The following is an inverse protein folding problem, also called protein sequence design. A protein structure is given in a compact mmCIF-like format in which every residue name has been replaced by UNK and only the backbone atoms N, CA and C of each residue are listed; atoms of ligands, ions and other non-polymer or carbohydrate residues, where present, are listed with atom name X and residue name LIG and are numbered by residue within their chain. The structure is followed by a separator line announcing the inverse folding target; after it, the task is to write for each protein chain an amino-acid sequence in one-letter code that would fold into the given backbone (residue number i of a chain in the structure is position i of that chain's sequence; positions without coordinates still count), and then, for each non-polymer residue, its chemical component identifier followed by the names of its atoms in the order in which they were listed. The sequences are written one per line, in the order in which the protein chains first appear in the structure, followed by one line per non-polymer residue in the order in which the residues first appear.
data_IF_081740747120
#
_entry.id   IF_081740747120
#
_cell.length_a   1.000
_cell.length_b   1.000
_cell.length_c   1.000
_cell.angle_alpha   90.00
_cell.angle_beta   90.00
_cell.angle_gamma   90.00
#
_symmetry.space_group_name_H-M   'P 1'
#
loop_
_entity.id
_entity.type
_entity.pdbx_description
1 polymer ?
#
# COMPACT_ATOMS: atom_id res chain seq x y z
N UNK A 1 15.56 -6.86 20.47
CA UNK A 1 14.69 -7.32 19.55
C UNK A 1 14.68 -7.61 18.52
N UNK A 2 13.74 -8.30 17.64
CA UNK A 2 14.16 -8.97 16.54
C UNK A 2 13.62 -8.29 15.71
N UNK A 3 13.84 -7.77 14.39
CA UNK A 3 13.47 -7.51 13.31
C UNK A 3 12.84 -8.18 12.34
N UNK A 4 11.59 -7.94 11.80
CA UNK A 4 10.84 -9.29 10.96
C UNK A 4 10.76 -8.61 9.76
N UNK A 5 11.72 -9.58 8.48
CA UNK A 5 11.57 -9.36 7.43
C UNK A 5 10.82 -9.66 6.90
N UNK A 6 10.03 -9.28 5.82
CA UNK A 6 8.86 -9.22 5.09
C UNK A 6 8.91 -9.08 3.45
N UNK A 7 9.55 -10.50 2.93
CA UNK A 7 9.85 -10.12 1.40
C UNK A 7 8.21 -10.31 0.22
N UNK A 8 9.06 -9.12 -0.64
CA UNK A 8 7.05 -8.80 -1.52
C UNK A 8 8.16 -9.19 -3.08
N UNK A 9 7.47 -8.90 -3.96
CA UNK A 9 8.04 -9.14 -5.01
C UNK A 9 8.60 -7.79 -5.90
N UNK A 10 8.17 -6.50 -5.53
CA UNK A 10 8.91 -5.14 -5.07
C UNK A 10 9.89 -4.63 -4.63
N UNK A 11 10.46 -5.99 -3.60
CA UNK A 11 11.23 -5.73 -2.53
C UNK A 11 11.46 -5.77 -1.40
N UNK A 12 11.19 -5.56 0.15
CA UNK A 12 11.00 -5.89 1.10
C UNK A 12 10.12 -5.35 2.14
N UNK A 13 9.88 -5.30 3.50
CA UNK A 13 9.50 -4.92 4.67
C UNK A 13 10.40 -5.09 5.65
N UNK A 14 11.03 -4.08 6.78
CA UNK A 14 11.27 -4.42 8.04
C UNK A 14 10.42 -3.99 8.78
N UNK A 15 9.86 -4.58 9.79
CA UNK A 15 8.79 -4.87 10.78
C UNK A 15 9.09 -4.23 12.15
N UNK A 16 9.59 -2.96 12.29
CA UNK A 16 10.68 -2.75 13.48
C UNK A 16 9.64 -2.52 14.88
N UNK A 17 8.40 -1.95 14.90
CA UNK A 17 7.21 -2.03 15.49
C UNK A 17 6.16 -3.23 14.98
N UNK A 18 5.86 -4.81 15.23
CA UNK A 18 4.72 -5.16 14.22
C UNK A 18 3.23 -4.88 14.93
N UNK A 19 2.82 -4.14 16.04
CA UNK A 19 1.22 -4.10 15.66
C UNK A 19 1.02 -4.98 16.47
N UNK A 20 1.44 -5.73 17.31
CA UNK A 20 1.19 -6.88 18.28
C UNK A 20 1.81 -6.55 19.38
N UNK A 21 3.22 -6.48 19.78
CA UNK A 21 3.96 -5.77 20.69
C UNK A 21 3.96 -4.50 20.85
N UNK A 22 3.24 -3.87 19.96
CA UNK A 22 3.69 -2.19 20.34
C UNK A 22 1.98 -2.03 19.90
N UNK A 23 1.13 -0.52 20.17
CA UNK A 23 -0.16 -0.35 19.96
C UNK A 23 0.32 0.62 18.33
N UNK A 24 1.39 0.21 18.13
CA UNK A 24 1.41 0.73 16.56
C UNK A 24 2.00 0.01 15.66
N UNK A 25 2.13 -0.04 14.43
CA UNK A 25 3.45 -0.53 13.58
C UNK A 25 4.25 0.40 12.98
N UNK A 26 5.62 0.20 12.88
CA UNK A 26 6.62 1.13 12.55
C UNK A 26 7.04 0.29 11.41
N UNK A 27 7.66 0.62 9.89
CA UNK A 27 8.14 -0.20 8.85
C UNK A 27 9.29 0.78 8.17
N UNK A 28 10.81 -0.26 7.73
CA UNK A 28 11.41 0.67 6.81
C UNK A 28 10.92 -0.66 5.69
N UNK A 29 10.62 0.05 4.35
CA UNK A 29 10.03 -0.71 3.44
C UNK A 29 11.18 0.38 2.18
N UNK A 30 11.31 -1.24 1.50
CA UNK A 30 12.17 -0.67 0.21
C UNK A 30 12.02 -1.65 -1.01
N UNK A 31 11.71 -0.41 -2.00
CA UNK A 31 11.10 -1.17 -3.16
C UNK A 31 12.65 -1.00 -4.40
N UNK A 32 12.61 -2.31 -5.04
CA UNK A 32 13.22 -1.91 -6.12
C UNK A 32 12.70 -0.98 -6.89
N UNK A 33 13.56 -0.17 -8.15
CA UNK A 33 13.37 0.42 -9.25
C UNK A 33 12.04 -0.16 -10.34
N UNK A 34 11.20 -0.20 -11.00
CA UNK A 34 10.66 -0.55 -11.71
C UNK A 34 9.62 -1.67 -11.59
N UNK A 35 9.23 -1.52 -9.90
CA UNK A 35 8.23 -2.34 -9.37
C UNK A 35 7.03 -1.93 -8.91
N UNK A 36 6.16 -2.20 -8.35
CA UNK A 36 4.85 -1.74 -7.50
C UNK A 36 4.17 -2.02 -6.56
N UNK A 37 3.44 -2.00 -5.80
CA UNK A 37 2.29 -2.52 -4.94
C UNK A 37 1.46 -2.60 -5.85
N UNK A 38 0.45 -3.62 -5.51
CA UNK A 38 -0.90 -4.08 -5.93
C UNK A 38 -1.81 -2.92 -5.46
N UNK A 39 -2.67 -2.54 -5.77
CA UNK A 39 -3.57 -1.51 -6.35
C UNK A 39 -4.77 -1.48 -4.87
N UNK A 40 -4.83 -1.07 -3.89
CA UNK A 40 -5.45 -1.51 -3.14
C UNK A 40 -6.26 -0.37 -1.89
N UNK A 41 -7.25 -0.86 -1.23
CA UNK A 41 -7.21 0.21 -0.11
C UNK A 41 -7.59 -0.89 1.25
N UNK A 42 -7.60 0.06 2.65
CA UNK A 42 -7.76 -0.59 4.03
C UNK A 42 -8.79 -0.04 4.52
N UNK A 43 -10.26 -0.80 5.29
CA UNK A 43 -11.04 -0.42 5.72
C UNK A 43 -10.76 0.58 7.29
N UNK A 44 -9.65 0.09 7.31
CA UNK A 44 -9.58 0.65 9.20
C UNK A 44 -8.30 1.72 9.19
N UNK A 45 -7.25 0.75 8.31
CA UNK A 45 -5.95 0.95 8.64
C UNK A 45 -5.57 2.42 8.29
N UNK A 46 -4.86 3.36 9.13
CA UNK A 46 -4.25 4.44 8.78
C UNK A 46 -2.42 5.10 8.96
N UNK A 47 -2.48 5.24 7.66
CA UNK A 47 -0.64 5.13 7.46
C UNK A 47 -0.29 6.31 7.39
N UNK A 48 0.93 6.77 7.77
CA UNK A 48 1.60 7.86 7.03
C UNK A 48 3.41 7.30 7.00
N UNK A 49 3.47 8.09 6.22
CA UNK A 49 4.89 7.45 5.07
C UNK A 49 5.56 8.52 5.23
N UNK A 50 6.91 8.36 5.49
CA UNK A 50 7.83 9.24 4.92
C UNK A 50 8.90 8.96 3.90
N UNK A 51 9.11 10.00 3.24
CA UNK A 51 10.67 9.08 1.96
C UNK A 51 11.64 9.67 2.20
N UNK A 52 12.67 8.25 2.57
CA UNK A 52 13.90 8.36 3.14
C UNK A 52 15.16 9.03 2.00
N UNK A 53 14.40 7.93 0.86
CA UNK A 53 15.52 7.98 -0.27
C UNK A 53 14.81 7.44 -1.66
N UNK A 54 14.98 7.84 -2.89
CA UNK A 54 14.86 7.70 -3.99
C UNK A 54 13.22 8.44 -4.67
N UNK A 55 12.78 8.00 -5.52
CA UNK A 55 11.94 8.97 -6.41
C UNK A 55 10.49 7.76 -7.05
N UNK A 56 9.46 7.98 -6.73
CA UNK A 56 8.12 7.23 -7.40
C UNK A 56 7.51 8.31 -7.78
N UNK A 57 6.39 6.81 -7.50
CA UNK A 57 4.47 8.06 -7.72
C UNK A 57 3.63 7.50 -6.78
N UNK A 58 3.08 8.02 -6.12
CA UNK A 58 1.87 7.96 -5.61
C UNK A 58 0.42 7.92 -6.34
N UNK A 59 -0.20 7.09 -6.55
CA UNK A 59 -1.59 6.94 -7.19
C UNK A 59 -2.56 6.81 -5.86
N UNK A 60 -3.56 7.98 -6.36
CA UNK A 60 -4.07 7.57 -5.09
C UNK A 60 -5.64 8.18 -5.17
N UNK A 61 -6.84 7.33 -4.69
CA UNK A 61 -8.13 7.72 -5.37
C UNK A 61 -8.19 9.35 -4.55
N UNK A 62 -9.21 10.48 -5.58
CA UNK A 62 -9.95 11.63 -5.17
C UNK A 62 -10.48 11.48 -4.23
N UNK A 63 -11.42 10.35 -3.93
CA UNK A 63 -12.81 10.49 -2.87
C UNK A 63 -13.17 9.09 -2.16
N UNK A 64 -13.64 8.55 -1.26
CA UNK A 64 -13.67 7.20 -0.59
C UNK A 64 -14.29 6.60 -1.48
N UNK A 65 -13.78 4.90 -1.50
CA UNK A 65 -14.15 3.91 -2.11
C UNK A 65 -15.54 3.00 -1.44
N UNK A 66 -16.01 2.63 -2.33
CA UNK A 66 -17.34 1.38 -1.69
C UNK A 66 -16.93 0.42 -2.20
N UNK A 67 -16.20 0.10 -0.77
CA UNK A 67 -15.11 -1.48 -0.26
C UNK A 67 -16.58 -2.83 -0.10
N UNK A 68 -17.76 -2.15 0.16
CA UNK A 68 -18.81 -3.13 0.23
C UNK A 68 -19.65 -3.47 -1.01
N UNK A 69 -19.43 -2.79 -2.39
CA UNK A 69 -20.22 -2.82 -3.25
C UNK A 69 -18.56 -3.75 -4.32
N UNK A 70 -17.85 -2.79 -4.04
CA UNK A 70 -16.43 -3.96 -4.77
C UNK A 70 -16.78 -5.45 -4.28
N UNK A 71 -16.71 -5.70 -2.94
CA UNK A 71 -16.13 -7.05 -2.72
C UNK A 71 -18.19 -7.96 -3.03
N UNK A 72 -18.78 -7.36 -2.72
CA UNK A 72 -20.27 -7.87 -3.26
C UNK A 72 -20.42 -8.32 -5.09
N UNK A 73 -20.02 -6.89 -5.51
CA UNK A 73 -19.93 -6.96 -7.27
C UNK A 73 -18.79 -7.49 -8.03
N UNK A 74 -17.53 -6.89 -7.38
CA UNK A 74 -16.51 -7.08 -8.09
C UNK A 74 -16.74 -6.02 -9.18
N UNK A 75 -15.36 -5.68 -9.91
CA UNK A 75 -14.94 -5.11 -10.70
C UNK A 75 -13.86 -5.50 -12.22
N UNK A 76 -14.29 -5.25 -13.24
CA UNK A 76 -13.67 -5.97 -14.31
C UNK A 76 -12.29 -5.00 -14.18
N UNK A 77 -11.48 -6.09 -15.07
CA UNK A 77 -9.77 -4.95 -15.41
C UNK A 77 -9.68 -3.96 -15.82
N UNK A 78 -10.92 -3.44 -16.88
CA UNK A 78 -11.03 -2.62 -18.23
C UNK A 78 -11.45 -1.39 -16.76
N UNK A 79 -12.77 -2.16 -16.12
CA UNK A 79 -13.56 -0.70 -14.85
C UNK A 79 -12.01 -0.53 -14.02
N UNK A 80 -11.07 -1.53 -13.12
CA UNK A 80 -10.36 -0.99 -12.40
C UNK A 80 -9.16 0.07 -13.55
N UNK A 81 -8.93 -0.33 -14.28
CA UNK A 81 -7.71 0.86 -14.93
C UNK A 81 -8.59 2.13 -15.71
N UNK A 82 -9.64 1.72 -15.84
CA UNK A 82 -10.88 3.63 -15.82
C UNK A 82 -10.49 3.83 -14.97
N UNK A 83 -10.95 3.38 -13.98
CA UNK A 83 -10.80 4.54 -12.18
C UNK A 83 -9.80 4.55 -11.58
N UNK A 84 -8.16 3.64 -11.90
CA UNK A 84 -7.25 4.32 -11.55
C UNK A 84 -6.78 5.70 -12.43
N UNK A 85 -7.43 6.11 -13.66
CA UNK A 85 -7.05 6.92 -14.49
C UNK A 85 -7.54 8.54 -13.85
N UNK A 86 -8.60 8.20 -13.15
CA UNK A 86 -8.95 9.59 -12.13
C UNK A 86 -8.69 10.04 -10.97
N UNK A 87 -7.81 8.92 -10.57
CA UNK A 87 -6.58 9.24 -9.58
C UNK A 87 -5.77 10.26 -9.49
N UNK A 88 -5.64 10.95 -8.14
CA UNK A 88 -3.94 11.76 -7.89
C UNK A 88 -3.02 11.07 -8.01
N UNK A 89 -1.50 11.75 -8.98
CA UNK A 89 -0.81 11.23 -9.02
C UNK A 89 0.52 11.75 -8.52
N UNK A 90 0.98 11.74 -7.38
CA UNK A 90 1.65 12.29 -6.63
C UNK A 90 3.02 11.88 -6.43
N UNK A 91 4.24 12.98 -7.64
CA UNK A 91 5.64 12.45 -7.65
C UNK A 91 6.16 12.40 -6.29
N UNK A 92 6.87 11.32 -5.81
CA UNK A 92 7.73 10.96 -4.54
C UNK A 92 9.02 11.27 -4.50
N UNK A 93 9.66 11.96 -3.53
CA UNK A 93 11.13 12.38 -3.41
C UNK A 93 11.58 12.04 -2.19
N UNK A 94 12.64 12.23 -1.97
CA UNK A 94 13.45 12.16 -0.69
C UNK A 94 13.03 13.74 0.45
N UNK A 95 12.49 13.09 1.47
CA UNK A 95 11.91 14.24 2.32
C UNK A 95 10.46 14.40 2.30
N UNK A 96 9.88 14.49 1.75
CA UNK A 96 8.37 14.53 2.00
C UNK A 96 7.58 13.09 2.54
N UNK A 97 6.58 13.90 3.24
CA UNK A 97 5.51 12.83 3.64
C UNK A 97 4.10 12.76 3.49
N UNK A 98 3.61 11.72 3.27
CA UNK A 98 1.97 11.45 2.54
C UNK A 98 0.84 10.57 3.56
N UNK A 99 0.27 10.88 3.66
CA UNK A 99 -0.94 10.42 4.31
C UNK A 99 -2.12 9.28 3.74
N UNK A 100 -2.11 7.79 3.78
CA UNK A 100 -2.95 7.24 3.27
C UNK A 100 -4.44 6.87 4.62
N UNK A 101 -5.78 7.53 4.03
CA UNK A 101 -6.68 7.47 5.28
C UNK A 101 -7.42 6.09 4.78
N UNK A 102 -7.87 5.59 5.60
CA UNK A 102 -8.99 4.21 5.48
C UNK A 102 -10.06 4.40 4.31
N UNK A 103 -10.33 3.50 3.41
CA UNK A 103 -11.46 3.99 2.39
C UNK A 103 -10.80 4.87 0.96
N UNK A 104 -9.56 4.90 1.24
CA UNK A 104 -8.76 5.41 -0.14
C UNK A 104 -8.11 4.75 -0.29
N UNK A 105 -7.90 4.11 -1.99
CA UNK A 105 -7.47 3.27 -2.84
C UNK A 105 -6.06 3.98 -3.42
N UNK A 106 -5.21 3.07 -2.97
CA UNK A 106 -3.79 3.50 -3.45
C UNK A 106 -2.66 2.36 -3.94
N UNK A 107 -1.68 3.16 -4.71
CA UNK A 107 -0.63 2.00 -4.72
C UNK A 107 0.78 3.40 -5.20
N UNK A 108 1.44 2.17 -5.15
CA UNK A 108 3.39 2.51 -5.07
C UNK A 108 3.73 2.36 -6.37
N UNK A 109 4.68 3.04 -7.25
CA UNK A 109 5.05 2.63 -8.28
C UNK A 109 6.71 3.39 -7.76
N UNK A 110 7.56 2.81 -7.78
CA UNK A 110 8.87 3.08 -7.85
C UNK A 110 9.51 3.24 -9.08
N UNK A 111 10.55 4.77 -9.29
CA UNK A 111 10.68 4.90 -10.70
C UNK A 111 12.41 4.73 -10.57
N UNK A 112 13.34 5.04 -9.24
CA UNK A 112 14.45 4.22 -8.83
C UNK A 112 14.13 3.32 -7.27
N UNK A 113 15.18 3.12 -6.45
CA UNK A 113 14.97 2.17 -5.96
C UNK A 113 14.65 3.70 -4.72
N UNK A 114 13.71 3.16 -4.15
CA UNK A 114 12.63 3.87 -3.01
C UNK A 114 12.65 3.51 -1.86
N UNK A 115 12.73 4.13 -0.61
CA UNK A 115 12.97 3.49 0.43
C UNK A 115 11.78 4.61 1.74
N UNK A 116 11.28 3.61 2.13
CA UNK A 116 10.09 4.38 2.70
C UNK A 116 10.54 4.30 5.01
N UNK A 117 10.00 5.29 5.23
CA UNK A 117 10.11 4.70 6.79
C UNK A 117 8.12 4.73 6.77
N UNK A 118 7.32 3.56 7.31
CA UNK A 118 5.49 3.66 7.30
C UNK A 118 5.62 3.73 9.15
N UNK A 119 4.56 4.58 9.45
CA UNK A 119 4.38 4.71 10.81
C UNK A 119 2.28 4.25 10.50
N UNK A 120 1.95 3.41 11.34
CA UNK A 120 0.55 3.14 10.96
C UNK A 120 -0.46 2.35 12.51
N UNK A 121 -1.87 2.27 11.97
CA UNK A 121 -2.15 1.60 13.20
C UNK A 121 -2.34 0.04 12.99
N UNK A 122 -2.54 -0.30 14.05
CA UNK A 122 -2.21 -2.17 13.65
C UNK A 122 -3.15 -2.86 13.12
N UNK A 123 -3.61 -2.67 12.17
CA UNK A 123 -4.27 -3.31 11.35
C UNK A 123 -4.12 -3.80 10.41
N UNK A 124 -2.29 -4.93 10.22
CA UNK A 124 -1.99 -4.94 9.43
C UNK A 124 -2.14 -6.01 8.35
N UNK A 125 -3.39 -7.09 8.81
CA UNK A 125 -3.89 -7.50 7.46
C UNK A 125 -5.24 -7.04 7.14
N UNK A 126 -5.77 -5.40 7.04
CA UNK A 126 -5.98 -4.95 6.69
C UNK A 126 -6.21 -4.74 5.23
N UNK A 127 -5.79 -5.63 4.03
CA UNK A 127 -6.00 -5.10 2.94
C UNK A 127 -6.57 -5.88 1.80
N UNK A 128 -7.27 -5.26 0.64
CA UNK A 128 -8.32 -4.97 -0.07
C UNK A 128 -7.30 -4.79 -1.22
N UNK A 129 -7.05 -5.72 -2.21
CA UNK A 129 -7.09 -5.45 -3.67
C UNK A 129 -7.46 -5.38 -4.68
N UNK A 130 -7.64 -4.68 -5.42
CA UNK A 130 -8.15 -4.39 -6.57
C UNK A 130 -7.97 -4.67 -8.30
N UNK A 131 -6.26 -5.18 -7.93
CA UNK A 131 -5.87 -4.97 -8.93
C UNK A 131 -4.27 -5.63 -8.17
N UNK A 132 -3.71 -6.72 -8.77
CA UNK A 132 -2.21 -7.46 -8.48
C UNK A 132 -1.56 -8.00 -9.32
N UNK A 133 -0.46 -7.72 -9.72
CA UNK A 133 0.49 -7.94 -10.94
C UNK A 133 1.32 -9.48 -10.30
N UNK A 134 0.75 -10.03 -9.03
CA UNK A 134 1.26 -11.08 -9.09
C UNK A 134 -0.04 -12.27 -9.14
N UNK A 135 -0.79 -11.53 -9.50
CA UNK A 135 -2.00 -12.44 -9.92
C UNK A 135 -3.15 -13.54 -8.58
N UNK A 136 -2.84 -12.56 -7.71
CA UNK A 136 -3.46 -13.24 -6.66
C UNK A 136 -4.62 -12.44 -6.57
N UNK A 137 -5.69 -13.19 -5.97
CA UNK A 137 -7.75 -12.58 -6.03
C UNK A 137 -7.92 -11.18 -5.52
N UNK A 138 -8.72 -10.72 -6.31
CA UNK A 138 -9.11 -9.64 -5.60
C UNK A 138 -10.01 -9.61 -4.84
N UNK A 139 -10.36 -8.95 -4.17
CA UNK A 139 -10.77 -8.31 -2.49
C UNK A 139 -9.91 -8.70 -1.40
N UNK A 140 -10.84 -8.76 -0.21
CA UNK A 140 -9.99 -9.21 1.04
C UNK A 140 -9.22 -10.18 1.05
N UNK A 141 -7.99 -10.14 1.57
CA UNK A 141 -7.29 -11.19 1.97
C UNK A 141 -6.55 -11.41 3.68
N UNK A 142 -7.16 -12.64 4.28
CA UNK A 142 -6.51 -12.78 5.62
C UNK A 142 -4.94 -12.54 5.48
N UNK A 143 -4.08 -12.96 4.94
CA UNK A 143 -2.56 -13.09 5.05
C UNK A 143 -1.76 -12.25 4.07
N UNK A 144 -1.57 -11.31 4.07
CA UNK A 144 -0.81 -10.07 3.31
C UNK A 144 0.91 -11.01 3.67
N UNK A 145 0.79 -11.24 4.78
CA UNK A 145 2.63 -11.42 4.80
C UNK A 145 2.82 -12.22 5.22
N UNK A 146 2.62 -13.12 4.37
CA UNK A 146 3.19 -15.04 4.47
C UNK A 146 3.92 -14.77 3.91
#
# INVERSE_FOLDING_TARGET
MDIKIVNKHWGHELWIADGVRTPYALKKILFKAGNRTSLQVHREKFETTYVLSGTGKLFRSKELFDIDKFLAEGMTDDEVMAYERTFDVIDLHEGMAFDIKPGYVHRVVATTDLTFIESSTCHLDDVIRLQDDKGRKHGKISYEHE
#
